data_IF_962474774317
#
_entry.id   IF_962474774317
#
_cell.length_a   1.000
_cell.length_b   1.000
_cell.length_c   1.000
_cell.angle_alpha   90.00
_cell.angle_beta   90.00
_cell.angle_gamma   90.00
#
_symmetry.space_group_name_H-M   'P 1'
#
loop_
_entity.id
_entity.type
_entity.pdbx_description
1 polymer ?
#
# COMPACT_ATOMS: atom_id res chain seq x y z
N UNK A 1 -24.90 -24.25 -16.41
CA UNK A 1 -23.62 -24.27 -15.54
C UNK A 1 -24.10 -23.36 -14.39
N UNK A 2 -24.25 -22.13 -15.00
CA UNK A 2 -25.28 -20.85 -14.03
C UNK A 2 -25.98 -21.65 -12.63
N UNK A 3 -26.79 -22.28 -13.14
CA UNK A 3 -27.32 -22.66 -11.76
C UNK A 3 -27.13 -24.04 -10.55
N UNK A 4 -25.47 -24.02 -11.11
CA UNK A 4 -24.91 -25.03 -10.33
C UNK A 4 -23.82 -23.90 -9.35
N UNK A 5 -23.14 -23.37 -10.44
CA UNK A 5 -22.31 -22.07 -9.77
C UNK A 5 -23.16 -21.35 -9.01
N UNK A 6 -24.56 -20.86 -8.80
CA UNK A 6 -25.22 -19.91 -8.12
C UNK A 6 -25.27 -21.12 -6.78
N UNK A 7 -26.02 -22.24 -7.00
CA UNK A 7 -26.02 -23.07 -5.79
C UNK A 7 -24.43 -23.84 -5.09
N UNK A 8 -23.59 -23.82 -5.63
CA UNK A 8 -22.47 -23.75 -4.51
C UNK A 8 -21.58 -22.26 -4.29
N UNK A 9 -21.98 -21.02 -5.07
CA UNK A 9 -21.93 -19.99 -4.32
C UNK A 9 -22.60 -19.58 -2.90
N UNK A 10 -24.10 -19.85 -3.13
CA UNK A 10 -24.73 -20.08 -1.53
C UNK A 10 -24.39 -20.91 -0.46
N UNK A 11 -23.75 -21.60 -1.19
CA UNK A 11 -23.22 -22.75 0.07
C UNK A 11 -22.15 -22.25 1.11
N UNK A 12 -21.47 -21.94 -0.53
CA UNK A 12 -19.85 -20.95 0.44
C UNK A 12 -20.03 -19.87 0.96
N UNK A 13 -21.38 -19.14 1.09
CA UNK A 13 -21.60 -18.08 1.76
C UNK A 13 -21.87 -18.21 2.93
N UNK A 14 -23.17 -19.44 3.21
CA UNK A 14 -23.96 -19.53 4.21
C UNK A 14 -22.46 -20.12 5.18
N UNK A 15 -21.46 -21.05 4.44
CA UNK A 15 -20.08 -22.01 5.25
C UNK A 15 -19.51 -20.64 5.70
N UNK A 16 -19.56 -19.54 5.17
CA UNK A 16 -18.67 -18.24 5.70
C UNK A 16 -19.27 -17.75 6.60
N UNK A 17 -20.48 -17.47 6.54
CA UNK A 17 -21.43 -16.74 7.71
C UNK A 17 -21.41 -17.51 8.95
N UNK A 18 -21.47 -18.77 9.08
CA UNK A 18 -21.45 -19.65 10.27
C UNK A 18 -20.04 -19.67 10.54
N UNK A 19 -18.67 -20.14 9.97
CA UNK A 19 -17.85 -19.93 10.72
C UNK A 19 -17.19 -18.52 11.10
N UNK A 20 -17.47 -17.20 10.52
CA UNK A 20 -17.55 -15.86 11.22
C UNK A 20 -18.25 -16.10 12.59
N UNK A 21 -19.72 -16.43 12.64
CA UNK A 21 -20.41 -16.08 13.65
C UNK A 21 -19.48 -17.12 15.11
N UNK A 22 -18.66 -18.20 14.36
CA UNK A 22 -18.00 -18.68 15.74
C UNK A 22 -16.85 -18.03 15.94
N UNK A 23 -16.58 -17.12 14.90
CA UNK A 23 -14.78 -17.01 15.20
C UNK A 23 -15.40 -15.37 16.32
N UNK A 24 -16.77 -15.14 15.73
CA UNK A 24 -16.67 -13.70 16.48
C UNK A 24 -17.56 -14.14 17.89
N UNK A 25 -17.90 -15.49 18.38
CA UNK A 25 -18.09 -15.79 19.47
C UNK A 25 -16.69 -16.24 20.51
N UNK A 26 -15.57 -16.47 19.73
CA UNK A 26 -14.37 -16.94 20.04
C UNK A 26 -13.42 -15.82 20.13
N UNK A 27 -13.67 -14.50 19.50
CA UNK A 27 -12.48 -13.33 19.71
C UNK A 27 -12.38 -12.91 21.20
N UNK A 28 -12.90 -12.81 22.18
CA UNK A 28 -12.27 -12.32 23.64
C UNK A 28 -11.05 -13.27 23.97
N UNK A 29 -11.00 -14.47 23.46
CA UNK A 29 -9.80 -15.68 24.07
C UNK A 29 -9.14 -15.62 22.74
N UNK A 30 -8.93 -15.06 21.74
CA UNK A 30 -8.36 -14.93 20.74
C UNK A 30 -7.37 -13.47 20.50
N UNK A 31 -8.15 -12.52 20.81
CA UNK A 31 -7.33 -11.02 20.57
C UNK A 31 -7.20 -10.38 21.55
N UNK A 32 -6.27 -9.55 22.14
CA UNK A 32 -6.70 -8.75 23.21
C UNK A 32 -7.29 -7.53 22.59
N UNK A 33 -7.26 -7.14 21.08
CA UNK A 33 -7.55 -5.91 20.53
C UNK A 33 -8.53 -6.46 19.06
N UNK A 34 -9.68 -5.90 18.52
CA UNK A 34 -10.63 -6.23 17.64
C UNK A 34 -11.10 -5.06 17.34
N UNK A 35 -11.00 -4.00 15.99
CA UNK A 35 -11.00 -3.22 15.34
C UNK A 35 -12.05 -3.25 14.26
N UNK A 36 -13.36 -3.81 14.03
CA UNK A 36 -14.01 -3.86 12.63
C UNK A 36 -14.91 -2.33 12.31
N UNK A 37 -14.12 -1.90 11.13
CA UNK A 37 -15.12 -1.25 10.34
C UNK A 37 -15.32 -1.06 9.12
N UNK A 38 -16.57 -0.47 8.42
CA UNK A 38 -16.63 -0.84 7.42
C UNK A 38 -16.30 0.25 6.44
N UNK A 39 -15.79 0.18 5.78
CA UNK A 39 -15.28 1.22 4.76
C UNK A 39 -16.76 2.09 3.76
N UNK A 40 -16.86 2.80 3.30
CA UNK A 40 -17.49 3.39 2.06
C UNK A 40 -16.98 2.34 0.97
N UNK A 41 -16.38 1.68 0.42
CA UNK A 41 -15.53 1.38 -0.77
C UNK A 41 -14.66 0.26 -0.38
N UNK A 42 -14.44 -0.33 -1.24
CA UNK A 42 -13.04 -1.48 -1.02
C UNK A 42 -11.72 -0.89 -1.26
N UNK A 43 -10.51 -1.28 -0.81
CA UNK A 43 -9.44 -1.13 -0.30
C UNK A 43 -8.48 -2.09 -1.24
N UNK A 44 -7.95 -1.75 -1.88
CA UNK A 44 -7.23 -2.86 -2.66
C UNK A 44 -5.73 -2.59 -2.21
N UNK A 45 -5.21 -1.65 -1.23
CA UNK A 45 -3.92 -1.43 -0.39
C UNK A 45 -4.40 -0.93 0.77
N UNK A 46 -3.26 -1.34 1.43
CA UNK A 46 -3.53 -0.67 3.22
C UNK A 46 -1.72 -1.03 3.24
N UNK A 47 -1.34 0.15 3.92
CA UNK A 47 0.31 0.29 4.85
C UNK A 47 -0.21 1.40 5.96
N UNK A 48 0.47 0.74 7.18
CA UNK A 48 0.99 1.91 8.51
C UNK A 48 1.91 2.68 8.05
N UNK A 49 1.58 3.87 8.24
CA UNK A 49 2.56 5.24 8.26
C UNK A 49 4.03 4.48 9.57
N UNK A 50 4.66 5.29 9.18
CA UNK A 50 5.52 4.85 10.67
C UNK A 50 5.24 6.09 11.78
N UNK A 51 4.56 7.33 11.58
CA UNK A 51 4.44 8.19 12.72
C UNK A 51 3.45 7.64 13.55
N UNK A 52 3.53 7.75 14.51
CA UNK A 52 2.74 7.51 15.84
C UNK A 52 3.10 8.95 17.01
N UNK A 53 1.12 9.41 16.97
CA UNK A 53 1.50 10.83 17.93
C UNK A 53 0.98 10.47 19.34
N UNK A 54 0.68 10.41 20.52
CA UNK A 54 0.57 10.04 21.54
C UNK A 54 0.36 11.94 22.29
N UNK A 55 -1.04 11.77 22.74
CA UNK A 55 -1.26 13.20 22.69
C UNK A 55 -1.53 12.99 24.58
N UNK A 56 -1.27 14.03 25.15
CA UNK A 56 -0.66 14.01 26.74
C UNK A 56 -2.49 13.67 27.27
N UNK A 57 -2.20 12.87 28.15
CA UNK A 57 -2.88 12.60 29.11
C UNK A 57 -4.80 12.12 28.40
N UNK A 58 -3.80 10.93 26.98
CA UNK A 58 -5.31 10.74 26.91
C UNK A 58 -4.47 8.89 27.05
N UNK A 59 -5.47 7.77 26.87
CA UNK A 59 -5.27 6.89 26.90
C UNK A 59 -4.89 5.86 25.65
N UNK A 60 -4.75 6.65 24.56
CA UNK A 60 -4.93 6.42 23.38
C UNK A 60 -3.20 6.56 22.73
N UNK A 61 -2.73 5.89 21.40
CA UNK A 61 -2.04 6.39 20.63
C UNK A 61 -2.64 6.99 18.89
N UNK A 62 -2.58 7.56 18.43
CA UNK A 62 -3.12 8.02 16.89
C UNK A 62 -1.37 7.45 16.33
N UNK A 63 -2.38 6.48 15.03
CA UNK A 63 -1.33 5.49 14.24
C UNK A 63 -2.55 6.05 13.07
N UNK A 64 -1.62 6.02 11.57
CA UNK A 64 -2.20 6.48 10.37
C UNK A 64 -1.68 5.20 9.22
N UNK A 65 -2.92 4.73 8.51
CA UNK A 65 -3.18 4.08 7.21
C UNK A 65 -2.93 4.94 6.06
N UNK A 66 -2.26 4.81 5.19
CA UNK A 66 -2.33 4.68 3.47
C UNK A 66 -3.71 3.42 3.14
N UNK A 67 -4.60 4.11 2.96
CA UNK A 67 -5.77 3.28 1.75
C UNK A 67 -5.99 3.43 0.40
N UNK A 68 -6.81 2.51 -0.21
CA UNK A 68 -7.13 2.81 -1.62
C UNK A 68 -8.67 3.06 -1.96
N UNK A 69 -9.36 3.61 -2.91
CA UNK A 69 -10.70 2.96 -3.00
C UNK A 69 -10.34 2.60 -4.86
N UNK A 70 -11.66 1.19 -4.58
CA UNK A 70 -12.18 0.68 -5.21
C UNK A 70 -13.56 0.68 -6.36
N UNK A 71 -13.38 1.45 -6.78
CA UNK A 71 -15.10 2.01 -7.16
C UNK A 71 -15.46 1.41 -8.18
N UNK A 72 -16.79 1.27 -8.70
CA UNK A 72 -16.70 1.36 -10.57
C UNK A 72 -16.98 2.49 -11.31
N UNK A 73 -17.72 3.12 -10.56
CA UNK A 73 -18.39 5.00 -11.52
C UNK A 73 -18.15 5.54 -10.13
N UNK A 74 -17.65 6.02 -9.57
CA UNK A 74 -17.36 6.82 -8.27
C UNK A 74 -15.81 7.74 -8.42
N UNK A 75 -15.98 8.80 -8.20
CA UNK A 75 -14.53 9.18 -7.68
C UNK A 75 -13.26 8.68 -6.84
N UNK A 76 -12.33 7.85 -8.01
CA UNK A 76 -11.49 7.00 -6.69
C UNK A 76 -10.90 8.10 -5.50
N UNK A 77 -10.07 7.64 -4.43
CA UNK A 77 -8.86 8.11 -3.81
C UNK A 77 -7.96 7.72 -3.52
N UNK A 78 -6.82 8.36 -2.99
CA UNK A 78 -5.93 8.02 -1.88
C UNK A 78 -6.35 8.33 -1.03
N UNK A 79 -6.15 7.41 0.48
CA UNK A 79 -7.31 7.78 1.90
C UNK A 79 -5.74 7.80 2.68
N UNK A 80 -5.60 8.72 3.53
CA UNK A 80 -5.02 8.72 4.52
C UNK A 80 -5.80 8.36 5.73
N UNK A 81 -5.58 7.73 6.49
CA UNK A 81 -6.66 7.23 7.84
C UNK A 81 -5.96 7.75 9.11
N UNK A 82 -6.95 7.81 9.94
CA UNK A 82 -6.05 7.95 11.24
C UNK A 82 -6.83 7.15 12.35
N UNK A 83 -5.87 6.12 13.29
CA UNK A 83 -6.47 4.88 14.03
C UNK A 83 -6.60 5.46 15.10
N UNK A 84 -6.97 5.45 16.32
CA UNK A 84 -6.95 5.70 17.58
C UNK A 84 -7.11 4.28 18.03
N UNK A 85 -5.31 3.69 18.64
CA UNK A 85 -5.17 2.98 19.60
C UNK A 85 -5.25 2.68 20.67
N UNK A 86 -5.80 1.89 21.74
CA UNK A 86 -5.91 2.35 23.09
C UNK A 86 -4.06 1.64 23.76
N UNK A 87 -3.45 2.55 24.50
CA UNK A 87 -2.60 2.10 25.50
C UNK A 87 -1.93 1.35 26.21
N UNK A 88 -1.27 0.57 26.43
CA UNK A 88 -1.00 -0.61 27.09
C UNK A 88 -1.02 -0.37 28.45
N UNK A 89 -1.42 0.80 29.10
CA UNK A 89 -2.04 0.90 30.39
C UNK A 89 -3.40 1.74 30.53
N UNK A 90 -4.19 1.36 29.56
CA UNK A 90 -5.86 1.68 29.26
C UNK A 90 -6.23 0.72 30.39
N UNK A 91 -6.77 1.08 31.29
CA UNK A 91 -7.71 0.30 32.63
C UNK A 91 -8.70 -0.22 31.36
N UNK A 92 -9.03 -1.37 31.46
CA UNK A 92 -10.17 -1.97 30.46
C UNK A 92 -11.46 -2.32 31.45
N UNK A 93 -12.23 -0.86 31.22
CA UNK A 93 -13.60 -1.17 31.75
C UNK A 93 -14.47 -1.32 30.96
N UNK A 94 -14.75 -3.15 31.42
CA UNK A 94 -15.97 -3.96 31.38
C UNK A 94 -17.27 -3.49 31.17
N UNK A 95 -17.64 -2.35 32.15
CA UNK A 95 -18.66 -1.66 32.38
C UNK A 95 -19.91 -1.11 31.34
N UNK A 96 -18.80 -0.68 30.62
CA UNK A 96 -19.18 0.05 29.27
C UNK A 96 -20.21 -0.89 27.88
N UNK A 97 -20.45 -2.48 28.73
CA UNK A 97 -21.06 -3.33 27.86
C UNK A 97 -22.80 -2.53 27.90
N UNK A 98 -23.51 -2.19 26.85
CA UNK A 98 -24.58 -1.51 26.64
C UNK A 98 -25.29 -2.19 26.43
N UNK A 99 -26.09 -3.56 27.49
CA UNK A 99 -26.48 -4.71 26.88
C UNK A 99 -27.77 -4.08 25.94
N UNK A 100 -28.39 -3.43 26.38
CA UNK A 100 -30.18 -2.90 25.58
C UNK A 100 -30.16 -2.60 24.37
N UNK A 101 -28.71 -2.76 23.71
CA UNK A 101 -28.87 -2.49 22.19
C UNK A 101 -28.22 -3.99 21.33
N UNK A 102 -28.91 -4.49 20.72
CA UNK A 102 -28.70 -5.30 19.65
C UNK A 102 -27.85 -5.66 19.07
N UNK A 103 -27.09 -4.54 19.14
CA UNK A 103 -25.19 -4.65 18.69
C UNK A 103 -24.27 -5.65 20.03
N UNK A 104 -24.90 -6.75 20.46
CA UNK A 104 -23.69 -7.53 21.01
C UNK A 104 -22.57 -7.68 20.34
N UNK A 105 -22.00 -7.10 20.31
CA UNK A 105 -20.44 -7.08 19.06
C UNK A 105 -18.85 -6.08 19.38
N UNK A 106 -18.83 -5.82 20.27
CA UNK A 106 -18.01 -5.47 21.03
C UNK A 106 -17.31 -5.43 22.64
N UNK A 107 -16.38 -6.71 22.86
CA UNK A 107 -15.70 -6.28 24.43
C UNK A 107 -14.84 -5.42 23.95
N UNK A 108 -14.83 -4.80 24.97
CA UNK A 108 -14.43 -3.57 25.65
C UNK A 108 -14.50 -2.15 24.73
N UNK A 109 -15.11 -1.25 25.55
CA UNK A 109 -15.90 0.04 24.88
C UNK A 109 -14.14 0.78 25.12
N UNK A 110 -13.61 0.42 23.78
CA UNK A 110 -12.29 1.78 23.38
C UNK A 110 -13.00 1.58 21.81
N UNK A 111 -14.61 2.88 21.58
CA UNK A 111 -14.44 2.42 19.95
C UNK A 111 -13.24 3.12 19.93
N UNK A 112 -12.25 2.29 19.06
CA UNK A 112 -11.09 2.85 18.19
C UNK A 112 -11.66 3.22 17.18
N UNK A 113 -11.30 4.65 16.67
CA UNK A 113 -12.42 5.32 15.53
C UNK A 113 -10.92 5.20 14.72
N UNK A 114 -11.64 4.76 13.56
CA UNK A 114 -10.86 4.84 12.09
C UNK A 114 -11.47 6.43 11.40
N UNK A 115 -10.55 7.21 11.05
CA UNK A 115 -11.54 8.43 10.40
C UNK A 115 -10.64 8.33 9.16
N UNK A 116 -11.32 8.91 8.22
CA UNK A 116 -10.63 9.20 7.07
C UNK A 116 -10.37 10.96 7.00
N UNK A 117 -9.12 11.31 7.40
CA UNK A 117 -8.65 12.29 7.50
C UNK A 117 -8.13 13.06 5.74
N UNK A 118 -7.53 12.54 5.09
CA UNK A 118 -7.06 12.90 3.94
C UNK A 118 -7.77 12.15 2.79
N UNK A 119 -8.51 12.71 1.90
CA UNK A 119 -8.71 12.14 0.67
C UNK A 119 -8.76 12.88 -0.71
N UNK A 120 -7.20 12.12 -1.43
CA UNK A 120 -6.95 13.10 -2.73
C UNK A 120 -7.59 11.98 -3.99
N UNK A 121 -7.84 13.35 -4.58
CA UNK A 121 -8.70 12.87 -6.13
C UNK A 121 -7.52 11.82 -6.82
N UNK A 122 -7.78 10.71 -6.55
CA UNK A 122 -7.31 9.62 -7.79
C UNK A 122 -7.58 8.98 -9.18
N UNK A 123 -6.94 8.99 -10.42
CA UNK A 123 -7.63 9.05 -11.25
C UNK A 123 -7.02 7.02 -11.47
N UNK A 124 -8.83 6.76 -11.53
CA UNK A 124 -9.06 5.02 -11.45
C UNK A 124 -8.58 4.39 -10.10
N UNK A 125 -9.20 3.51 -9.80
CA UNK A 125 -8.47 2.99 -8.33
C UNK A 125 -7.26 2.77 -8.00
N UNK A 126 -6.86 2.86 -6.79
CA UNK A 126 -5.30 2.42 -6.22
C UNK A 126 -5.06 0.97 -6.47
N UNK A 127 -4.39 1.02 -7.03
CA UNK A 127 -3.73 -0.67 -7.17
C UNK A 127 -3.11 -1.38 -6.18
N UNK A 128 -2.09 -0.06 -5.63
CA UNK A 128 -0.99 -0.08 -4.34
C UNK A 128 -0.69 1.17 -4.20
N UNK A 129 -0.42 1.17 -2.83
CA UNK A 129 0.20 2.66 -2.47
C UNK A 129 1.09 2.05 -1.41
N UNK A 130 2.15 3.29 -1.27
CA UNK A 130 3.59 2.90 -0.83
C UNK A 130 4.04 4.35 -0.31
N UNK A 131 4.68 4.47 0.72
CA UNK A 131 5.15 5.89 1.05
C UNK A 131 6.76 5.68 1.10
N UNK A 132 7.53 6.62 0.86
CA UNK A 132 8.67 6.32 0.73
C UNK A 132 9.66 6.05 2.40
N UNK A 133 10.07 5.44 2.72
CA UNK A 133 10.98 5.46 4.09
C UNK A 133 11.48 6.72 4.10
N UNK A 134 12.67 7.21 3.67
CA UNK A 134 12.95 8.54 4.23
C UNK A 134 12.09 9.71 4.29
N UNK A 135 11.48 9.74 3.63
CA UNK A 135 10.30 10.43 3.44
C UNK A 135 8.42 10.30 3.55
N UNK A 136 7.48 9.62 4.69
CA UNK A 136 6.51 9.26 4.76
C UNK A 136 5.90 9.97 4.05
N UNK A 137 5.72 11.52 4.28
CA UNK A 137 4.74 11.81 3.09
C UNK A 137 4.31 11.99 1.89
N UNK A 138 5.35 11.31 1.01
CA UNK A 138 5.79 11.06 -0.23
C UNK A 138 5.12 9.88 0.10
N UNK A 139 4.15 9.56 -1.08
CA UNK A 139 3.51 8.42 -1.40
C UNK A 139 3.34 8.00 -2.67
N UNK A 140 4.03 6.92 -3.59
CA UNK A 140 3.61 6.24 -4.98
C UNK A 140 2.28 5.64 -4.78
N UNK A 141 1.55 5.36 -6.04
CA UNK A 141 0.39 4.82 -6.66
C UNK A 141 0.46 4.16 -7.50
N UNK A 142 0.14 2.61 -7.68
CA UNK A 142 -0.42 2.43 -9.15
C UNK A 142 -1.53 2.48 -9.50
N UNK A 143 -1.71 2.61 -10.52
CA UNK A 143 -2.88 3.56 -11.56
C UNK A 143 -3.63 1.96 -12.40
N UNK A 144 -5.24 2.03 -12.69
CA UNK A 144 -5.49 1.03 -13.34
C UNK A 144 -4.89 1.38 -15.07
N UNK A 145 -3.90 2.43 -15.05
CA UNK A 145 -3.15 3.00 -16.44
C UNK A 145 -1.58 1.97 -16.24
N UNK A 146 -0.99 2.92 -17.06
CA UNK A 146 0.47 3.00 -17.37
C UNK A 146 1.39 3.65 -16.34
N UNK A 147 0.73 4.47 -15.83
CA UNK A 147 1.12 5.72 -14.83
C UNK A 147 1.34 4.98 -13.56
N UNK A 148 2.44 5.29 -12.99
CA UNK A 148 2.75 5.82 -11.47
C UNK A 148 2.57 6.74 -11.14
N UNK A 149 1.74 7.40 -9.82
CA UNK A 149 1.51 8.54 -9.49
C UNK A 149 2.50 8.98 -8.18
N UNK A 150 2.85 9.74 -7.58
CA UNK A 150 3.57 10.21 -6.63
C UNK A 150 2.56 11.47 -6.48
N UNK A 151 2.23 11.02 -4.39
CA UNK A 151 2.05 12.54 -3.54
C UNK A 151 2.36 12.61 -2.44
N UNK A 152 2.39 14.00 -2.54
CA UNK A 152 2.54 14.62 -1.44
C UNK A 152 1.69 14.89 -0.26
N UNK A 153 1.00 13.88 0.44
CA UNK A 153 -0.12 14.22 1.44
C UNK A 153 -0.39 15.64 1.75
N UNK A 154 1.13 16.39 2.01
CA UNK A 154 0.61 17.36 2.95
C UNK A 154 0.36 18.70 2.04
N UNK A 155 0.59 18.31 1.43
CA UNK A 155 0.76 19.81 0.17
C UNK A 155 -1.08 19.31 -0.70
N UNK A 156 -1.66 17.94 0.03
CA UNK A 156 -3.00 18.30 -0.71
C UNK A 156 -3.87 19.08 0.40
N UNK A 157 -5.36 19.33 0.27
CA UNK A 157 -6.08 20.19 1.07
C UNK A 157 -6.59 18.57 1.97
N UNK A 158 -7.25 18.48 3.08
CA UNK A 158 -7.62 17.25 3.59
C UNK A 158 -9.27 16.92 2.95
N UNK A 159 -9.70 17.78 2.27
CA UNK A 159 -11.10 17.51 1.53
C UNK A 159 -10.42 17.97 0.09
N UNK A 160 -10.94 16.51 -0.77
CA UNK A 160 -10.78 16.79 -2.31
C UNK A 160 -11.59 18.02 -3.36
N UNK A 161 -10.58 18.47 -4.07
CA UNK A 161 -11.07 19.68 -4.71
C UNK A 161 -12.69 19.13 -5.54
N UNK A 162 -13.34 19.84 -5.86
CA UNK A 162 -14.43 19.88 -5.96
C UNK A 162 -14.37 20.19 -7.85
N UNK A 163 -13.15 20.47 -8.58
CA UNK A 163 -12.89 20.13 -9.93
C UNK A 163 -13.06 18.71 -10.56
N UNK A 164 -12.78 17.69 -9.44
CA UNK A 164 -12.70 16.34 -9.93
C UNK A 164 -11.27 15.64 -10.88
N UNK A 165 -10.25 16.78 -10.86
CA UNK A 165 -9.17 16.72 -11.47
C UNK A 165 -7.96 15.91 -10.33
N UNK A 166 -7.45 14.59 -10.91
CA UNK A 166 -5.80 14.14 -10.29
C UNK A 166 -4.88 15.14 -10.47
N UNK A 167 -4.54 15.61 -9.18
CA UNK A 167 -3.33 16.51 -9.60
C UNK A 167 -1.93 16.21 -8.71
N UNK A 168 -1.31 14.88 -9.25
CA UNK A 168 -0.40 14.18 -8.52
C UNK A 168 1.12 14.94 -8.79
N UNK A 169 1.44 15.52 -7.61
CA UNK A 169 3.15 16.03 -7.49
C UNK A 169 4.40 15.56 -8.60
N UNK A 170 3.97 14.16 -8.75
CA UNK A 170 5.05 13.65 -10.11
C UNK A 170 4.07 12.23 -10.71
N UNK A 171 3.91 12.55 -12.30
CA UNK A 171 4.05 11.18 -12.76
C UNK A 171 5.08 10.37 -13.60
N UNK A 172 5.43 9.18 -13.39
CA UNK A 172 6.48 8.67 -13.55
C UNK A 172 5.97 7.73 -15.09
N UNK A 173 6.21 7.72 -16.00
CA UNK A 173 5.36 6.79 -17.11
C UNK A 173 7.13 5.97 -17.43
N UNK A 174 6.67 4.71 -18.16
CA UNK A 174 7.50 3.80 -18.70
C UNK A 174 6.77 2.77 -18.60
N UNK A 175 6.10 2.17 -18.02
CA UNK A 175 5.37 1.28 -18.22
C UNK A 175 3.88 1.44 -19.72
N UNK A 176 3.77 0.45 -20.35
CA UNK A 176 2.47 -0.10 -20.87
C UNK A 176 0.97 -0.24 -20.57
N UNK A 177 1.06 -0.96 -19.30
CA UNK A 177 -0.10 -1.68 -18.62
C UNK A 177 0.08 -1.16 -17.24
N UNK A 178 -0.96 -1.44 -16.81
CA UNK A 178 -1.45 -1.35 -15.29
C UNK A 178 -0.01 -2.71 -13.94
N UNK A 179 -0.43 -2.44 -13.18
CA UNK A 179 0.40 -3.37 -12.09
C UNK A 179 -0.24 -3.43 -10.53
N UNK A 180 0.58 -4.18 -9.74
CA UNK A 180 0.27 -4.04 -8.55
C UNK A 180 1.64 -4.02 -7.82
N UNK A 181 2.50 -4.86 -8.64
CA UNK A 181 4.08 -4.29 -7.63
C UNK A 181 4.42 -2.88 -7.52
N UNK A 182 4.98 -2.63 -6.10
CA UNK A 182 5.27 -1.27 -5.99
C UNK A 182 6.43 -1.19 -5.10
N UNK A 183 7.55 -0.77 -4.76
CA UNK A 183 8.49 -0.78 -3.63
C UNK A 183 9.56 -0.10 -3.72
N UNK A 184 9.72 1.06 -2.35
CA UNK A 184 10.84 1.75 -2.75
C UNK A 184 11.86 1.37 -2.07
N UNK A 185 13.19 2.37 -2.43
CA UNK A 185 14.48 1.47 -1.68
C UNK A 185 14.40 1.97 -0.38
N UNK A 186 15.29 1.08 0.79
CA UNK A 186 14.98 2.37 1.80
C UNK A 186 16.57 2.83 2.34
N UNK A 187 17.50 2.52 1.53
CA UNK A 187 19.07 3.13 1.50
C UNK A 187 18.70 4.30 0.25
N UNK A 188 18.38 3.95 -0.54
CA UNK A 188 18.29 5.61 -1.35
C UNK A 188 17.02 5.73 -1.82
N UNK A 189 17.23 7.24 -1.45
CA UNK A 189 16.00 8.27 -1.48
C UNK A 189 15.74 8.54 -2.95
N UNK A 190 14.29 8.32 -3.22
CA UNK A 190 13.70 8.71 -4.41
C UNK A 190 13.90 7.18 -5.06
N UNK A 191 14.39 6.60 -4.93
CA UNK A 191 14.60 5.28 -5.68
C UNK A 191 13.15 4.33 -5.72
N UNK A 192 12.59 4.12 -6.59
CA UNK A 192 11.06 3.27 -6.69
C UNK A 192 11.23 2.11 -7.73
N UNK A 193 10.81 1.33 -7.49
CA UNK A 193 10.79 -0.02 -8.46
C UNK A 193 9.14 0.00 -8.64
N UNK A 194 8.64 -0.15 -9.86
CA UNK A 194 6.78 -0.64 -10.22
C UNK A 194 7.18 -2.17 -11.26
N UNK A 195 6.47 -2.93 -10.99
CA UNK A 195 5.71 -4.01 -12.03
C UNK A 195 4.52 -3.45 -12.65
N UNK A 196 4.66 -4.38 -13.54
CA UNK A 196 3.51 -4.14 -14.49
C UNK A 196 3.25 -5.40 -15.31
N UNK A 197 1.71 -5.26 -16.21
CA UNK A 197 1.52 -6.43 -16.89
C UNK A 197 1.94 -6.38 -18.04
N UNK A 198 2.91 -5.67 -18.52
CA UNK A 198 3.74 -5.07 -19.90
C UNK A 198 5.34 -5.94 -19.87
N UNK A 199 5.16 -7.09 -19.50
CA UNK A 199 6.12 -8.04 -19.76
C UNK A 199 7.72 -7.04 -19.51
N UNK A 200 8.20 -7.47 -17.80
CA UNK A 200 8.93 -6.42 -17.36
C UNK A 200 10.43 -6.78 -18.53
N UNK A 201 11.24 -5.83 -19.22
CA UNK A 201 12.00 -5.43 -20.18
C UNK A 201 13.21 -5.41 -19.59
N UNK A 202 13.33 -6.18 -18.77
CA UNK A 202 15.46 -6.18 -18.66
C UNK A 202 15.20 -7.72 -19.64
N UNK A 203 14.54 -8.35 -20.16
CA UNK A 203 14.73 -9.50 -20.63
C UNK A 203 14.27 -10.79 -19.87
N UNK A 204 14.83 -10.74 -18.26
CA UNK A 204 15.30 -11.49 -17.39
C UNK A 204 13.61 -12.81 -17.25
N UNK A 205 12.51 -11.73 -16.90
CA UNK A 205 11.31 -12.33 -16.80
C UNK A 205 10.35 -13.24 -18.46
N UNK A 206 9.61 -14.40 -18.59
CA UNK A 206 8.89 -14.09 -19.85
C UNK A 206 7.77 -14.29 -19.41
N UNK A 207 6.84 -13.97 -18.15
CA UNK A 207 5.53 -13.86 -17.88
C UNK A 207 5.47 -12.59 -17.26
N UNK A 208 4.35 -12.33 -16.53
CA UNK A 208 4.21 -10.87 -15.82
C UNK A 208 4.33 -10.95 -14.23
N UNK A 209 5.37 -10.14 -13.85
CA UNK A 209 5.88 -10.18 -12.69
C UNK A 209 4.88 -9.84 -11.73
N UNK A 210 4.81 -10.86 -10.72
CA UNK A 210 3.90 -11.17 -9.57
C UNK A 210 4.18 -9.65 -8.74
N UNK A 211 5.74 -9.75 -7.97
CA UNK A 211 5.73 -8.86 -7.17
C UNK A 211 7.77 -8.84 -7.17
N UNK A 212 8.01 -7.65 -6.61
CA UNK A 212 9.53 -7.62 -6.23
C UNK A 212 9.65 -6.87 -5.11
N UNK A 213 10.93 -7.02 -4.33
CA UNK A 213 11.65 -6.62 -3.58
C UNK A 213 12.95 -6.06 -3.17
N UNK A 214 13.35 -4.78 -2.75
CA UNK A 214 14.44 -4.58 -2.45
C UNK A 214 15.40 -4.88 -1.60
N UNK A 215 16.58 -5.11 -1.19
CA UNK A 215 17.30 -5.74 -0.42
C UNK A 215 17.64 -4.75 1.03
N UNK A 216 17.47 -4.82 1.92
CA UNK A 216 17.39 -3.81 2.79
C UNK A 216 18.70 -3.32 3.52
N UNK A 217 19.44 -4.70 3.13
CA UNK A 217 20.82 -4.55 3.29
C UNK A 217 22.25 -4.07 2.33
N UNK A 218 21.50 -4.83 1.04
CA UNK A 218 22.21 -4.48 0.04
C UNK A 218 21.74 -3.38 -1.01
N UNK A 219 22.26 -2.32 -1.29
CA UNK A 219 21.38 -1.20 -2.03
C UNK A 219 20.52 -1.41 -3.35
N UNK A 220 21.69 -1.90 -3.98
CA UNK A 220 21.51 -2.78 -5.68
C UNK A 220 20.85 -3.78 -5.71
N UNK A 221 20.38 -4.31 -5.20
CA UNK A 221 20.23 -5.69 -4.93
C UNK A 221 18.31 -6.09 -4.75
N UNK A 222 18.38 -6.38 -5.73
CA UNK A 222 16.38 -6.30 -5.92
C UNK A 222 16.46 -8.15 -6.07
N UNK A 223 14.89 -8.55 -5.65
CA UNK A 223 14.31 -9.82 -6.23
C UNK A 223 13.21 -9.80 -6.66
N UNK A 224 12.92 -10.55 -7.62
CA UNK A 224 11.35 -10.79 -8.58
C UNK A 224 11.02 -11.49 -8.56
N UNK A 225 9.67 -11.82 -8.83
CA UNK A 225 9.09 -13.36 -8.96
C UNK A 225 7.86 -13.03 -9.95
N UNK A 226 7.91 -14.15 -11.11
CA UNK A 226 7.40 -13.91 -12.12
C UNK A 226 6.18 -15.17 -12.13
N UNK A 227 4.95 -15.50 -13.13
CA UNK A 227 3.97 -16.02 -13.44
C UNK A 227 4.58 -17.07 -14.23
N UNK A 228 6.15 -16.82 -14.47
CA UNK A 228 6.29 -18.43 -15.55
C UNK A 228 7.33 -19.03 -14.17
N UNK A 229 6.74 -18.84 -13.34
CA UNK A 229 7.45 -19.70 -12.26
C UNK A 229 8.94 -19.01 -12.14
N UNK A 230 9.91 -17.99 -12.42
CA UNK A 230 10.64 -18.02 -12.06
C UNK A 230 11.06 -16.61 -10.67
N UNK A 231 12.06 -16.63 -10.25
CA UNK A 231 12.42 -16.17 -9.48
C UNK A 231 14.25 -15.84 -9.46
N UNK A 232 14.43 -14.15 -9.42
CA UNK A 232 15.15 -13.81 -9.89
C UNK A 232 16.00 -12.79 -8.73
N UNK A 233 17.47 -12.88 -8.53
CA UNK A 233 17.55 -11.83 -7.56
C UNK A 233 18.51 -11.79 -8.44
N UNK A 234 19.17 -9.95 -8.41
CA UNK A 234 19.60 -9.23 -9.65
C UNK A 234 20.29 -7.75 -9.34
N UNK A 235 21.39 -7.59 -9.68
CA UNK A 235 21.66 -5.74 -9.27
C UNK A 235 22.01 -4.91 -10.77
N UNK A 236 21.88 -4.05 -10.88
CA UNK A 236 22.45 -3.43 -12.37
C UNK A 236 23.92 -2.91 -12.17
N UNK A 237 23.81 -3.75 -13.08
CA UNK A 237 25.61 -2.76 -13.47
C UNK A 237 26.41 -1.87 -13.35
N UNK A 238 27.06 -1.61 -12.42
CA UNK A 238 27.68 -0.17 -12.59
C UNK A 238 27.94 0.91 -13.27
N UNK A 239 27.77 0.14 -13.97
CA UNK A 239 28.22 1.35 -15.56
C UNK A 239 26.77 1.55 -16.14
N UNK A 240 25.61 1.29 -15.61
CA UNK A 240 24.50 1.98 -15.91
C UNK A 240 23.79 3.08 -15.59
N UNK A 241 24.49 3.17 -13.74
CA UNK A 241 23.93 4.00 -12.95
C UNK A 241 25.04 5.14 -12.31
N UNK A 242 26.02 4.75 -12.40
CA UNK A 242 27.33 5.20 -12.52
C UNK A 242 27.71 6.54 -13.70
N UNK A 243 27.01 7.73 -13.34
CA UNK A 243 27.43 8.63 -14.46
C UNK A 243 28.80 9.34 -14.11
N UNK A 244 29.50 8.55 -13.53
CA UNK A 244 31.08 9.15 -13.95
C UNK A 244 31.36 8.52 -15.04
N UNK A 245 31.30 9.44 -16.06
CA UNK A 245 32.37 9.60 -17.65
C UNK A 245 33.36 9.22 -16.94
N UNK A 246 33.95 8.08 -17.19
CA UNK A 246 35.05 7.66 -17.64
C UNK A 246 35.91 8.68 -18.17
N UNK A 247 36.69 9.87 -17.20
CA UNK A 247 37.92 10.69 -17.90
C UNK A 247 38.99 9.64 -18.10
N UNK A 248 38.70 9.17 -19.93
CA UNK A 248 39.49 8.27 -20.53
C UNK A 248 40.55 9.80 -21.16
N UNK A 249 41.47 9.87 -20.14
CA UNK A 249 42.35 11.32 -20.18
C UNK A 249 42.87 10.62 -21.91
N UNK A 250 42.57 12.03 -22.85
CA UNK A 250 42.82 11.81 -23.96
C UNK A 250 44.32 11.92 -24.46
N UNK A 251 45.89 11.98 -23.53
CA UNK A 251 46.56 11.34 -23.58
C UNK A 251 47.11 10.22 -23.60
N UNK A 252 46.23 8.90 -23.36
CA UNK A 252 46.92 7.98 -23.82
C UNK A 252 46.68 7.51 -25.38
N UNK A 253 45.74 8.29 -26.24
CA UNK A 253 45.83 7.98 -27.57
C UNK A 253 46.97 8.31 -28.68
N UNK A 254 47.77 9.44 -28.34
CA UNK A 254 48.58 9.56 -28.58
C UNK A 254 50.31 9.67 -29.00
N UNK A 255 50.05 8.25 -27.78
CA UNK A 255 51.85 7.57 -27.87
C UNK A 255 51.96 6.36 -28.60
N UNK A 256 51.37 6.09 -29.81
CA UNK A 256 51.58 4.99 -31.01
C UNK A 256 51.76 5.72 -32.23
N UNK A 257 52.88 6.10 -32.34
CA UNK A 257 52.89 6.96 -34.01
C UNK A 257 54.26 7.73 -33.85
N UNK A 258 55.75 6.59 -33.66
CA UNK A 258 56.63 6.59 -34.25
C UNK A 258 57.33 4.63 -34.52
#
# INVERSE_FOLDING_TARGET
MASKEMFEDTVEERVINEEYKIWKKNTPFLYDLVMTHALQWPSLTVQWLPEVTKPEGKDYALHWLVLGTHTSDEQNHLVVARVHIPNDDAQFDASHCDSDKGEFGGFGSVTGKIECEIKIIHEGEVNRARYMPQNPHIIATKTPSSDVLVFDYTKHPAKPDPSGECNPDLRLRGHQKEGYGLSWNSNLSGHLLSASDDHFIHGGHTAKISDFSWNPNEPWVICSVSEDNIMQIWQMAENIYNDEESDVTTSELEGQGS
#
